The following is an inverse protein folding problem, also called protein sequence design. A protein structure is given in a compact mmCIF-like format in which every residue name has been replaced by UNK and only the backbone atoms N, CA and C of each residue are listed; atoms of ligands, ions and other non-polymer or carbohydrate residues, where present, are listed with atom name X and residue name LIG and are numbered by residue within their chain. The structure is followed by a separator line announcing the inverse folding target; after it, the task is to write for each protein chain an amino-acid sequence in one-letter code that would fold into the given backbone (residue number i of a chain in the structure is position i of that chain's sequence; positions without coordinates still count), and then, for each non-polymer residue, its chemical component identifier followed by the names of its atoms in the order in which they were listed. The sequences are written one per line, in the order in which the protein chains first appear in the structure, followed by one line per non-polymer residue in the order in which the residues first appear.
data_IF_572795561531
#
_entry.id   IF_572795561531
#
_cell.length_a   1.000
_cell.length_b   1.000
_cell.length_c   1.000
_cell.angle_alpha   90.00
_cell.angle_beta   90.00
_cell.angle_gamma   90.00
#
_symmetry.space_group_name_H-M   'P 1'
#
loop_
_entity.id
_entity.type
_entity.pdbx_description
1 polymer ?
#
# COMPACT_ATOMS: atom_id res chain seq x y z
N UNK A 1 -36.59 18.59 31.08
CA UNK A 1 -36.30 17.90 30.22
C UNK A 1 -35.58 18.98 28.86
N UNK A 2 -36.63 19.67 28.68
CA UNK A 2 -36.71 21.27 27.88
C UNK A 2 -35.48 22.25 28.56
N UNK A 3 -35.12 22.57 30.04
CA UNK A 3 -34.30 23.17 30.11
C UNK A 3 -32.75 22.49 29.22
N UNK A 4 -32.15 21.36 30.30
CA UNK A 4 -31.18 20.72 29.44
C UNK A 4 -30.72 21.02 27.84
N UNK A 5 -32.07 20.77 27.30
CA UNK A 5 -31.58 20.60 25.88
C UNK A 5 -31.46 22.09 25.41
N UNK A 6 -32.45 22.94 26.02
CA UNK A 6 -31.74 24.94 25.52
C UNK A 6 -30.40 25.22 26.13
N UNK A 7 -30.06 24.41 27.47
CA UNK A 7 -28.32 24.60 27.76
C UNK A 7 -27.67 24.33 26.54
N UNK A 8 -27.85 23.22 25.85
CA UNK A 8 -27.07 22.48 25.05
C UNK A 8 -27.40 23.46 23.88
N UNK A 9 -28.41 23.58 23.59
CA UNK A 9 -27.87 24.62 22.28
C UNK A 9 -27.61 25.85 22.45
N UNK A 10 -27.41 26.87 23.60
CA UNK A 10 -26.63 27.84 24.35
C UNK A 10 -25.36 27.38 24.39
N UNK A 11 -24.63 26.11 24.82
CA UNK A 11 -23.22 25.83 24.92
C UNK A 11 -23.03 25.28 23.50
N UNK A 12 -23.80 24.81 22.32
CA UNK A 12 -22.96 24.52 20.94
C UNK A 12 -22.78 26.24 20.27
N UNK A 13 -23.86 26.93 20.19
CA UNK A 13 -23.58 28.36 19.72
C UNK A 13 -22.62 29.51 20.29
N UNK A 14 -22.15 29.07 21.66
CA UNK A 14 -21.23 29.74 22.13
C UNK A 14 -19.80 28.79 21.62
N UNK A 15 -19.51 27.82 21.18
CA UNK A 15 -18.73 27.23 20.57
C UNK A 15 -18.60 27.41 19.20
N UNK A 16 -19.60 27.47 18.64
CA UNK A 16 -19.27 27.97 17.24
C UNK A 16 -18.80 29.04 16.79
N UNK A 17 -19.23 30.22 17.89
CA UNK A 17 -18.84 31.42 17.95
C UNK A 17 -16.82 31.28 18.31
N UNK A 18 -16.43 31.00 19.05
CA UNK A 18 -15.16 30.38 19.72
C UNK A 18 -14.17 29.82 18.60
N UNK A 19 -14.99 29.12 17.79
CA UNK A 19 -14.32 28.05 16.22
C UNK A 19 -14.18 29.12 15.50
N UNK A 20 -14.92 30.42 15.00
CA UNK A 20 -15.18 31.85 14.26
C UNK A 20 -14.45 32.53 14.29
N UNK A 21 -14.18 32.70 15.95
CA UNK A 21 -13.10 33.59 16.38
C UNK A 21 -11.65 33.21 16.11
N UNK A 22 -11.67 31.90 16.55
CA UNK A 22 -10.31 30.97 16.10
C UNK A 22 -9.67 31.14 14.76
N UNK A 23 -10.64 30.95 13.70
CA UNK A 23 -10.38 30.84 12.19
C UNK A 23 -9.83 31.96 12.06
N UNK A 24 -10.40 33.29 12.46
CA UNK A 24 -9.76 35.00 11.89
C UNK A 24 -8.68 34.96 12.53
N UNK A 25 -8.63 34.52 13.42
CA UNK A 25 -6.62 34.71 14.24
C UNK A 25 -5.76 33.74 13.64
N UNK A 26 -6.15 32.58 12.95
CA UNK A 26 -5.50 31.92 11.90
C UNK A 26 -4.86 32.45 11.29
N UNK A 27 -5.71 33.12 10.52
CA UNK A 27 -5.26 33.76 8.80
C UNK A 27 -4.12 34.76 9.15
N UNK A 28 -2.97 34.74 10.31
CA UNK A 28 -1.84 35.36 10.45
C UNK A 28 -0.65 34.65 9.99
N UNK A 29 -0.76 33.28 9.61
CA UNK A 29 0.37 32.19 9.13
C UNK A 29 0.43 32.72 7.39
N UNK A 30 1.45 32.77 6.68
CA UNK A 30 1.41 32.32 5.39
C UNK A 30 0.92 31.78 4.84
N UNK A 31 0.00 31.80 3.88
CA UNK A 31 -0.93 30.84 3.18
C UNK A 31 0.36 30.28 2.42
N UNK A 32 0.19 28.52 2.48
CA UNK A 32 0.87 27.82 1.62
C UNK A 32 0.57 28.62 0.25
N UNK A 33 2.28 29.09 -0.10
CA UNK A 33 2.07 29.37 -1.65
C UNK A 33 2.65 28.72 -2.38
N UNK A 34 2.21 27.97 -3.15
CA UNK A 34 2.73 26.82 -4.43
C UNK A 34 3.72 27.29 -5.18
N UNK A 35 3.64 28.75 -5.99
CA UNK A 35 4.68 29.04 -6.25
C UNK A 35 5.86 29.58 -6.00
N UNK A 36 5.85 29.99 -4.32
CA UNK A 36 6.87 29.94 -3.27
C UNK A 36 7.55 28.68 -3.49
N UNK A 37 7.11 27.76 -3.30
CA UNK A 37 7.31 26.16 -2.64
C UNK A 37 7.79 25.43 -4.25
N UNK A 38 7.49 25.56 -5.11
CA UNK A 38 8.24 25.18 -6.15
C UNK A 38 9.74 25.76 -6.14
N UNK A 39 9.87 26.94 -5.92
CA UNK A 39 10.84 27.68 -6.40
C UNK A 39 11.60 26.82 -5.10
N UNK A 40 11.45 26.80 -3.98
CA UNK A 40 12.38 26.06 -3.11
C UNK A 40 13.27 24.69 -3.15
N UNK A 41 12.20 24.07 -4.00
CA UNK A 41 11.91 22.51 -4.26
C UNK A 41 13.10 22.64 -5.16
N UNK A 42 12.97 23.55 -6.31
CA UNK A 42 13.73 23.78 -7.21
C UNK A 42 15.62 23.98 -7.18
N UNK A 43 15.37 24.79 -5.86
CA UNK A 43 16.66 24.75 -5.19
C UNK A 43 17.32 23.88 -4.10
N UNK A 44 16.45 23.07 -4.09
CA UNK A 44 16.90 22.17 -3.07
C UNK A 44 17.91 21.30 -3.37
N UNK A 45 19.43 20.84 -2.80
CA UNK A 45 20.03 20.12 -3.04
C UNK A 45 20.05 18.25 -3.54
N UNK A 46 18.68 17.89 -3.09
CA UNK A 46 18.47 16.69 -3.24
C UNK A 46 17.91 16.29 -4.78
N UNK A 47 17.32 17.35 -5.08
CA UNK A 47 15.86 17.59 -6.24
C UNK A 47 16.51 18.21 -7.38
N UNK A 48 18.03 19.27 -7.32
CA UNK A 48 18.52 19.87 -8.05
C UNK A 48 18.77 18.64 -9.61
N UNK A 49 18.18 19.10 -10.95
CA UNK A 49 18.25 18.32 -11.77
C UNK A 49 19.49 18.48 -12.63
N UNK A 50 20.12 19.61 -12.65
CA UNK A 50 21.65 19.75 -13.29
C UNK A 50 22.64 19.61 -12.28
N UNK A 51 23.43 19.10 -12.13
CA UNK A 51 24.86 19.08 -11.92
C UNK A 51 25.72 20.26 -12.08
N UNK A 52 26.30 20.99 -10.93
CA UNK A 52 26.90 22.14 -11.82
C UNK A 52 28.52 21.60 -12.05
N UNK A 53 28.83 21.67 -13.44
CA UNK A 53 30.57 21.24 -14.28
C UNK A 53 31.13 22.41 -13.42
N UNK A 54 32.60 21.51 -13.91
CA UNK A 54 33.51 22.81 -13.58
C UNK A 54 33.63 23.73 -14.51
N UNK A 55 34.88 24.57 -14.34
CA UNK A 55 34.96 25.86 -14.99
C UNK A 55 35.93 25.39 -16.31
N UNK A 56 35.56 24.09 -16.91
CA UNK A 56 35.63 23.13 -18.01
C UNK A 56 34.55 22.71 -18.80
N UNK A 57 33.53 23.00 -17.91
CA UNK A 57 32.22 21.98 -18.38
C UNK A 57 32.29 20.72 -18.46
N UNK A 58 33.10 20.07 -17.65
CA UNK A 58 33.17 18.74 -17.06
C UNK A 58 32.87 18.44 -15.48
N UNK A 59 32.02 17.18 -15.94
CA UNK A 59 31.77 16.71 -14.51
C UNK A 59 33.03 16.14 -14.03
N UNK A 60 33.30 16.22 -12.54
CA UNK A 60 34.49 15.49 -11.70
C UNK A 60 34.46 14.15 -12.18
N UNK A 61 36.04 13.71 -12.05
CA UNK A 61 36.07 11.85 -12.82
C UNK A 61 35.27 11.06 -11.80
N UNK A 62 35.04 11.26 -10.93
CA UNK A 62 34.10 10.16 -9.77
C UNK A 62 32.44 11.08 -10.51
N UNK A 63 32.05 11.55 -11.06
CA UNK A 63 30.49 11.72 -11.70
C UNK A 63 30.59 11.44 -12.83
N UNK A 64 31.71 11.54 -13.69
CA UNK A 64 31.76 10.59 -15.00
C UNK A 64 32.00 9.00 -14.77
N UNK A 65 32.49 9.23 -13.68
CA UNK A 65 32.47 7.17 -13.33
C UNK A 65 31.30 6.66 -13.17
N UNK A 66 30.39 7.56 -11.97
CA UNK A 66 28.87 7.12 -11.55
C UNK A 66 28.20 7.54 -12.58
N UNK A 67 28.26 8.32 -13.71
CA UNK A 67 27.48 8.16 -15.03
C UNK A 67 27.79 6.89 -15.74
N UNK A 68 28.58 6.52 -16.10
CA UNK A 68 29.57 6.06 -16.97
C UNK A 68 28.84 4.23 -16.23
N UNK A 69 28.75 4.01 -14.93
CA UNK A 69 27.99 2.84 -14.15
C UNK A 69 26.46 2.94 -13.98
N UNK A 70 25.98 4.28 -14.66
CA UNK A 70 24.44 4.04 -14.55
C UNK A 70 23.69 4.27 -15.64
N UNK A 71 24.47 4.51 -16.74
CA UNK A 71 24.29 4.56 -18.48
C UNK A 71 25.37 3.74 -19.22
N UNK A 72 25.77 2.89 -18.49
CA UNK A 72 26.71 1.57 -19.58
C UNK A 72 25.56 0.71 -19.76
N UNK A 73 25.09 0.99 -21.29
CA UNK A 73 23.98 0.02 -21.57
C UNK A 73 24.50 -1.72 -22.06
N UNK A 74 26.00 -2.28 -20.95
CA UNK A 74 26.12 -3.31 -21.09
C UNK A 74 25.95 -3.61 -19.31
N UNK A 75 25.74 -3.14 -18.82
CA UNK A 75 25.47 -2.90 -17.44
C UNK A 75 23.88 -2.89 -16.85
N UNK A 76 23.00 -2.52 -17.42
CA UNK A 76 21.69 -2.70 -17.02
C UNK A 76 20.81 -4.07 -17.46
N UNK A 77 21.57 -4.98 -17.77
CA UNK A 77 20.97 -6.04 -17.27
C UNK A 77 21.49 -6.78 -16.27
N UNK A 78 20.71 -6.71 -15.26
CA UNK A 78 20.90 -6.74 -14.09
C UNK A 78 21.91 -8.17 -13.66
N UNK A 79 23.19 -8.31 -13.35
CA UNK A 79 23.60 -9.18 -12.75
C UNK A 79 23.77 -8.87 -11.61
N UNK A 80 23.15 -9.13 -10.10
CA UNK A 80 23.93 -9.27 -8.72
C UNK A 80 24.56 -10.50 -8.67
N UNK A 81 26.24 -9.76 -8.58
CA UNK A 81 26.78 -11.72 -8.34
C UNK A 81 27.49 -11.32 -7.16
N UNK A 82 27.06 -12.08 -6.23
CA UNK A 82 27.61 -12.36 -5.10
C UNK A 82 27.87 -14.27 -5.14
N UNK A 83 29.11 -14.05 -5.86
CA UNK A 83 30.29 -15.79 -5.15
C UNK A 83 29.83 -15.69 -3.88
N UNK A 84 30.11 -16.90 -3.04
CA UNK A 84 30.48 -17.73 -3.55
C UNK A 84 29.84 -19.25 -3.11
N UNK A 85 29.29 -20.64 -3.85
CA UNK A 85 29.79 -22.39 -4.32
C UNK A 85 29.48 -22.97 -4.75
N UNK A 86 30.17 -23.76 -5.36
CA UNK A 86 29.86 -25.08 -6.29
C UNK A 86 28.75 -26.04 -6.44
N UNK A 87 28.18 -26.20 -8.26
CA UNK A 87 28.13 -27.29 -8.78
C UNK A 87 27.50 -28.13 -8.45
N UNK A 88 25.90 -28.13 -9.09
CA UNK A 88 25.55 -29.67 -9.92
C UNK A 88 24.53 -29.43 -10.32
N UNK A 89 25.14 -29.76 -12.34
CA UNK A 89 24.40 -29.50 -13.44
C UNK A 89 23.07 -30.46 -13.32
N UNK A 90 22.10 -29.81 -13.28
CA UNK A 90 20.56 -30.70 -13.99
C UNK A 90 19.92 -29.75 -15.16
N UNK A 91 19.71 -29.77 -16.30
CA UNK A 91 19.04 -29.56 -17.66
C UNK A 91 18.35 -28.41 -17.23
N UNK A 92 18.59 -26.93 -18.26
CA UNK A 92 18.28 -25.77 -18.90
C UNK A 92 16.78 -26.59 -19.47
N UNK A 93 15.79 -25.74 -18.67
CA UNK A 93 14.59 -25.60 -19.22
C UNK A 93 15.04 -23.98 -19.35
N UNK A 94 14.92 -23.39 -20.51
CA UNK A 94 14.67 -22.35 -20.81
C UNK A 94 13.72 -21.63 -20.53
N UNK A 95 13.31 -21.21 -18.86
CA UNK A 95 12.03 -20.68 -18.49
C UNK A 95 13.16 -19.21 -18.14
N UNK A 96 12.74 -18.10 -19.09
CA UNK A 96 13.07 -16.55 -18.54
C UNK A 96 11.61 -16.25 -18.19
N UNK A 97 12.06 -17.09 -17.05
CA UNK A 97 10.54 -16.98 -15.47
C UNK A 97 11.05 -15.66 -14.97
N UNK A 98 11.25 -14.42 -15.29
CA UNK A 98 11.28 -13.03 -14.31
C UNK A 98 10.79 -12.95 -13.66
N UNK A 99 10.77 -13.56 -12.70
CA UNK A 99 9.98 -13.71 -11.51
C UNK A 99 9.70 -12.50 -10.94
N UNK A 100 8.26 -12.24 -10.29
CA UNK A 100 8.35 -10.72 -10.45
C UNK A 100 7.70 -10.72 -8.53
N UNK A 101 8.77 -9.68 -8.24
CA UNK A 101 8.05 -9.61 -6.65
C UNK A 101 7.25 -7.91 -6.09
N UNK A 102 6.64 -8.15 -5.78
CA UNK A 102 5.55 -7.18 -5.59
C UNK A 102 5.46 -6.55 -3.82
N UNK A 103 5.10 -5.43 -3.70
CA UNK A 103 4.79 -5.43 -2.11
C UNK A 103 3.30 -5.36 -1.79
N UNK A 104 2.91 -5.17 -0.67
CA UNK A 104 1.54 -5.62 -0.50
C UNK A 104 1.54 -5.22 0.85
N UNK A 105 0.13 -3.94 0.74
CA UNK A 105 -0.33 -4.15 2.06
C UNK A 105 -1.66 -4.53 2.87
N UNK A 106 -1.62 -5.14 3.67
CA UNK A 106 -2.14 -5.71 4.35
C UNK A 106 -2.92 -4.83 5.35
N UNK A 107 -4.38 -4.75 5.02
CA UNK A 107 -5.81 -4.28 6.22
C UNK A 107 -6.03 -5.06 6.80
N UNK A 108 -6.43 -4.27 8.19
CA UNK A 108 -7.38 -5.02 9.15
C UNK A 108 -8.57 -4.08 9.45
N UNK A 109 -9.45 -4.10 8.88
CA UNK A 109 -10.71 -2.75 8.70
C UNK A 109 -11.53 -3.00 10.07
N UNK A 110 -11.61 -3.80 10.85
CA UNK A 110 -12.10 -4.59 12.06
C UNK A 110 -11.20 -3.82 13.28
N UNK A 111 -10.19 -3.78 12.95
CA UNK A 111 -9.36 -3.34 14.31
C UNK A 111 -8.71 -1.30 13.45
N UNK A 112 -9.25 -1.02 12.71
CA UNK A 112 -7.96 -0.22 12.09
C UNK A 112 -6.31 -0.38 11.82
N UNK A 113 -6.35 -1.70 11.52
CA UNK A 113 -4.78 -2.02 11.56
C UNK A 113 -4.44 -2.11 10.35
N UNK A 114 -2.92 -1.87 9.98
CA UNK A 114 -2.40 -2.18 8.54
C UNK A 114 -0.92 -2.40 8.83
N UNK A 115 -0.59 -3.79 7.89
CA UNK A 115 0.36 -4.45 8.11
C UNK A 115 0.94 -4.19 6.29
N UNK A 116 2.46 -4.43 6.29
CA UNK A 116 3.29 -4.54 5.19
C UNK A 116 3.67 -5.75 4.72
N UNK A 117 3.61 -6.55 3.97
CA UNK A 117 4.53 -7.32 2.95
C UNK A 117 5.35 -6.99 1.73
N UNK A 118 6.90 -6.89 2.45
CA UNK A 118 7.76 -5.77 1.15
C UNK A 118 7.67 -6.41 -0.11
N UNK A 119 7.96 -7.97 0.31
CA UNK A 119 8.39 -8.95 -0.81
C UNK A 119 7.48 -10.05 -1.20
N UNK A 120 6.38 -10.14 -1.80
CA UNK A 120 5.61 -11.36 -2.28
C UNK A 120 5.74 -11.78 -3.62
N UNK A 121 6.72 -13.24 -4.03
CA UNK A 121 6.54 -13.53 -5.56
C UNK A 121 4.97 -13.71 -5.89
N UNK A 122 4.81 -13.06 -7.36
CA UNK A 122 3.74 -12.88 -8.34
C UNK A 122 3.40 -14.59 -8.27
N UNK A 123 3.94 -15.90 -8.10
CA UNK A 123 3.52 -17.42 -8.26
C UNK A 123 3.32 -18.03 -6.84
N UNK A 124 3.24 -17.15 -5.68
CA UNK A 124 3.09 -17.51 -4.59
C UNK A 124 1.73 -17.91 -4.48
N UNK A 125 1.50 -18.60 -3.78
CA UNK A 125 0.13 -18.63 -3.00
C UNK A 125 -0.45 -17.81 -1.65
N UNK A 126 -1.21 -17.33 -1.59
CA UNK A 126 -1.65 -16.67 -0.46
C UNK A 126 -1.38 -17.69 0.73
N UNK A 127 -2.19 -18.58 0.77
CA UNK A 127 -1.63 -19.83 1.93
C UNK A 127 -0.31 -19.90 2.73
N UNK A 128 0.71 -19.56 1.46
CA UNK A 128 1.76 -19.58 2.29
C UNK A 128 2.68 -18.59 2.49
N UNK A 129 2.10 -17.65 2.11
CA UNK A 129 2.34 -15.80 2.05
C UNK A 129 2.20 -15.50 3.44
N UNK A 130 0.94 -15.62 3.71
CA UNK A 130 0.03 -15.17 4.97
C UNK A 130 0.15 -16.22 6.38
N UNK A 131 0.62 -18.03 5.87
CA UNK A 131 1.17 -18.48 7.42
C UNK A 131 1.99 -17.86 7.83
N UNK A 132 3.20 -16.96 7.77
CA UNK A 132 3.96 -16.95 7.92
C UNK A 132 3.36 -15.96 9.02
N UNK A 133 2.84 -14.33 8.26
CA UNK A 133 2.02 -13.60 8.88
C UNK A 133 1.43 -13.69 10.01
N UNK A 134 0.63 -14.90 9.82
CA UNK A 134 -0.82 -15.12 11.10
C UNK A 134 0.04 -16.63 12.09
N UNK A 135 0.62 -16.54 12.08
CA UNK A 135 1.79 -17.82 12.78
C UNK A 135 2.03 -17.62 14.12
N UNK A 136 2.39 -16.21 14.16
CA UNK A 136 2.35 -15.14 15.82
C UNK A 136 1.12 -14.06 15.81
N UNK A 137 0.57 -14.26 17.01
CA UNK A 137 -0.35 -12.70 16.92
C UNK A 137 -0.02 -11.64 16.88
N UNK A 138 -0.24 -10.32 15.96
CA UNK A 138 -0.21 -9.32 16.26
C UNK A 138 -0.26 -8.40 17.42
N UNK A 139 0.24 -7.43 17.53
CA UNK A 139 0.57 -6.94 18.79
C UNK A 139 -0.75 -6.37 19.36
N UNK A 140 -1.67 -6.05 18.73
CA UNK A 140 -3.14 -5.52 18.73
C UNK A 140 -4.30 -6.83 18.39
N UNK A 141 -3.71 -8.33 18.26
CA UNK A 141 -4.62 -9.69 18.46
C UNK A 141 -3.45 -10.73 19.63
N UNK A 142 -3.69 -10.16 20.52
CA UNK A 142 -2.37 -11.00 21.06
C UNK A 142 -3.21 -11.89 22.49
N UNK A 143 -4.63 -11.07 22.64
CA UNK A 143 -5.68 -11.33 23.89
C UNK A 143 -6.21 -12.82 23.39
N UNK A 144 -6.96 -12.69 22.49
CA UNK A 144 -7.51 -13.75 21.50
C UNK A 144 -6.79 -14.58 20.41
N UNK A 145 -5.85 -14.49 19.60
CA UNK A 145 -5.66 -14.43 18.41
C UNK A 145 -6.37 -15.12 17.70
N UNK A 146 -7.16 -13.74 17.14
CA UNK A 146 -8.70 -14.19 16.20
C UNK A 146 -7.97 -14.46 14.72
N UNK A 147 -6.91 -13.96 14.39
CA UNK A 147 -6.41 -13.01 13.04
C UNK A 147 -5.44 -14.76 12.44
N UNK A 148 -6.05 -15.97 12.14
CA UNK A 148 -5.59 -17.09 11.91
C UNK A 148 -5.79 -17.52 10.22
N UNK A 149 -5.08 -17.99 9.89
CA UNK A 149 -5.13 -18.27 8.02
C UNK A 149 -6.34 -19.46 8.23
N UNK A 150 -6.82 -20.05 9.57
CA UNK A 150 -7.96 -20.71 9.20
C UNK A 150 -9.02 -19.93 9.75
N UNK A 151 -9.28 -18.71 9.94
CA UNK A 151 -10.39 -18.00 11.35
C UNK A 151 -10.61 -16.30 10.40
N UNK A 152 -10.00 -16.89 8.95
CA UNK A 152 -9.85 -15.23 8.52
C UNK A 152 -9.99 -15.25 6.82
N UNK A 153 -11.27 -14.11 6.77
CA UNK A 153 -11.13 -13.97 4.76
C UNK A 153 -10.33 -13.05 4.78
N UNK A 154 -9.80 -13.41 2.99
CA UNK A 154 -9.03 -12.42 2.50
C UNK A 154 -10.11 -11.99 1.25
N UNK A 155 -9.83 -10.94 0.90
CA UNK A 155 -10.54 -9.95 0.09
C UNK A 155 -9.56 -9.07 -0.81
N UNK A 156 -9.93 -8.49 -1.55
CA UNK A 156 -9.42 -7.55 -2.48
C UNK A 156 -10.69 -6.74 -3.10
N UNK A 157 -9.94 -5.18 -3.04
CA UNK A 157 -11.18 -4.29 -3.52
C UNK A 157 -11.38 -4.28 -5.26
N UNK A 158 -12.47 -3.94 -5.42
CA UNK A 158 -13.01 -3.96 -6.98
C UNK A 158 -13.77 -3.17 -7.04
N UNK A 159 -13.35 -2.48 -8.44
CA UNK A 159 -13.97 -1.36 -8.74
C UNK A 159 -15.42 -1.10 -8.96
N UNK A 160 -15.84 -0.04 -7.81
CA UNK A 160 -17.42 0.16 -7.58
C UNK A 160 -18.22 1.14 -8.48
N UNK A 161 -19.34 1.48 -8.86
CA UNK A 161 -19.45 3.12 -8.70
C UNK A 161 -19.16 4.20 -7.75
N UNK A 162 -19.48 5.09 -8.07
CA UNK A 162 -19.55 6.37 -7.07
C UNK A 162 -20.74 6.74 -5.93
N UNK A 163 -20.86 6.55 -4.98
CA UNK A 163 -22.12 6.34 -4.60
C UNK A 163 -22.68 5.10 -4.28
N UNK A 164 -21.78 4.12 -4.46
CA UNK A 164 -22.23 2.59 -4.14
C UNK A 164 -21.38 2.27 -3.11
N UNK A 165 -21.91 0.85 -2.26
CA UNK A 165 -21.01 0.22 -1.26
C UNK A 165 -20.22 0.00 -1.84
N UNK A 166 -18.73 0.19 -1.27
CA UNK A 166 -17.69 -1.02 -1.20
C UNK A 166 -17.90 -2.20 -1.93
N UNK A 167 -17.39 -3.08 -2.81
CA UNK A 167 -16.97 -4.30 -3.29
C UNK A 167 -15.78 -4.76 -3.29
N UNK A 168 -16.14 -5.99 -2.93
CA UNK A 168 -14.60 -6.91 -2.38
C UNK A 168 -14.60 -8.17 -3.30
N UNK A 169 -14.15 -9.16 -3.72
CA UNK A 169 -13.37 -10.12 -4.41
C UNK A 169 -12.81 -10.74 -3.01
N UNK A 170 -13.39 -12.26 -2.62
CA UNK A 170 -12.76 -13.21 -1.57
C UNK A 170 -11.86 -14.15 -2.49
N UNK A 171 -10.13 -13.97 -1.96
CA UNK A 171 -9.61 -14.87 -2.39
C UNK A 171 -9.15 -15.96 -1.27
N UNK A 172 -8.91 -17.27 -2.17
CA UNK A 172 -9.10 -18.28 -1.53
C UNK A 172 -7.05 -19.00 -1.64
N UNK A 173 -6.59 -19.11 -0.07
CA UNK A 173 -5.50 -18.84 0.06
C UNK A 173 -4.62 -20.36 -0.32
N UNK A 174 -5.40 -21.24 -0.57
CA UNK A 174 -4.67 -22.29 -1.01
C UNK A 174 -4.81 -22.87 -2.78
N UNK A 175 -5.33 -21.99 -3.07
CA UNK A 175 -5.96 -22.10 -4.74
C UNK A 175 -5.19 -20.53 -5.57
N UNK A 176 -5.22 -19.23 -5.11
CA UNK A 176 -4.57 -18.38 -6.14
C UNK A 176 -3.13 -17.65 -5.86
N UNK A 177 -2.68 -17.34 -6.16
CA UNK A 177 -1.12 -16.50 -6.18
C UNK A 177 -1.65 -14.75 -6.30
N UNK A 178 -1.23 -14.33 -6.10
CA UNK A 178 -0.70 -12.97 -6.31
C UNK A 178 -0.65 -12.55 -7.58
N UNK A 179 0.05 -12.93 -9.03
CA UNK A 179 -0.16 -12.79 -10.13
C UNK A 179 -1.54 -13.11 -10.44
N UNK A 180 -2.41 -14.44 -10.33
CA UNK A 180 -3.45 -14.52 -10.74
C UNK A 180 -4.46 -13.41 -10.40
N UNK A 181 -4.47 -13.15 -9.00
CA UNK A 181 -5.35 -12.48 -8.50
C UNK A 181 -5.23 -10.91 -9.15
N UNK A 182 -4.24 -10.54 -9.32
CA UNK A 182 -3.85 -9.08 -10.09
C UNK A 182 -4.52 -9.36 -11.61
N UNK A 183 -4.41 -9.96 -12.18
CA UNK A 183 -4.90 -10.54 -13.67
C UNK A 183 -6.41 -10.45 -13.46
N UNK A 184 -7.05 -10.32 -12.27
CA UNK A 184 -8.76 -9.90 -12.64
C UNK A 184 -8.90 -8.63 -12.88
N UNK A 185 -9.78 -8.04 -13.69
CA UNK A 185 -10.34 -7.01 -14.59
C UNK A 185 -10.77 -6.11 -13.93
N UNK A 186 -11.35 -6.43 -12.85
CA UNK A 186 -11.91 -5.56 -12.00
C UNK A 186 -11.13 -5.32 -10.57
N UNK A 187 -10.26 -5.53 -10.47
CA UNK A 187 -9.16 -5.34 -9.21
C UNK A 187 -8.85 -4.01 -9.26
N UNK A 188 -8.79 -3.25 -8.20
CA UNK A 188 -8.21 -1.79 -8.07
C UNK A 188 -6.87 -1.93 -7.42
N UNK A 189 -5.83 -1.64 -7.70
CA UNK A 189 -4.01 -1.38 -7.31
C UNK A 189 -4.61 0.10 -6.90
N UNK A 190 -4.17 0.71 -5.55
CA UNK A 190 -3.97 1.93 -5.61
C UNK A 190 -2.23 2.02 -4.89
N UNK A 191 -2.06 3.62 -5.84
CA UNK A 191 -0.52 3.87 -6.05
C UNK A 191 0.30 3.25 -6.60
N UNK A 192 -0.10 1.71 -7.21
CA UNK A 192 0.80 0.90 -7.44
C UNK A 192 1.06 -0.62 -6.01
N UNK A 193 0.46 -0.06 -5.25
CA UNK A 193 0.86 -1.52 -4.24
C UNK A 193 -1.29 -2.45 -4.18
N UNK A 194 -1.03 -3.12 -4.07
CA UNK A 194 -1.89 -4.39 -4.27
C UNK A 194 -1.98 -4.39 -2.64
N UNK A 195 -3.59 -3.98 -2.33
CA UNK A 195 -4.02 -3.94 -0.77
C UNK A 195 -5.10 -4.76 -0.91
N UNK A 196 -4.74 -5.72 0.20
CA UNK A 196 -5.49 -7.19 0.74
C UNK A 196 -6.25 -5.99 2.32
N UNK A 197 -7.79 -7.24 2.21
CA UNK A 197 -8.08 -6.74 3.01
C UNK A 197 -8.69 -8.00 3.86
N UNK A 198 -8.34 -8.05 5.18
CA UNK A 198 -8.76 -9.31 6.14
C UNK A 198 -9.34 -8.81 7.26
N UNK A 199 -10.80 -9.74 7.13
CA UNK A 199 -11.80 -10.09 7.95
C UNK A 199 -11.39 -11.59 8.52
N UNK A 200 -12.03 -11.63 10.18
CA UNK A 200 -12.65 -12.60 10.95
C UNK A 200 -13.62 -13.12 9.93
N UNK A 201 -13.75 -14.88 10.27
CA UNK A 201 -15.37 -15.05 9.21
C UNK A 201 -16.01 -14.45 9.58
N UNK A 202 -16.16 -14.34 11.06
CA UNK A 202 -17.97 -14.29 11.96
C UNK A 202 -17.90 -12.83 11.23
N UNK A 203 -16.96 -11.91 11.52
CA UNK A 203 -17.21 -10.33 10.97
C UNK A 203 -17.84 -10.07 10.32
N UNK A 204 -16.84 -10.98 8.82
CA UNK A 204 -17.18 -11.37 7.61
C UNK A 204 -18.95 -11.83 7.21
N UNK A 205 -19.10 -12.55 7.83
CA UNK A 205 -20.21 -13.36 7.40
C UNK A 205 -21.48 -11.88 7.73
N UNK A 206 -21.20 -11.45 8.93
CA UNK A 206 -22.43 -10.40 9.44
C UNK A 206 -22.26 -9.24 8.58
N UNK A 207 -21.35 -8.65 7.91
CA UNK A 207 -21.10 -7.56 7.39
C UNK A 207 -20.76 -7.44 5.87
N UNK A 208 -21.32 -8.38 5.37
CA UNK A 208 -20.47 -8.38 3.66
C UNK A 208 -22.12 -9.45 3.12
N UNK A 209 -22.42 -9.03 2.21
CA UNK A 209 -23.13 -9.85 1.70
C UNK A 209 -23.48 -10.33 0.00
N UNK A 210 -23.07 -11.34 0.13
CA UNK A 210 -22.58 -12.17 -0.99
C UNK A 210 -23.74 -11.65 -2.53
N UNK A 211 -22.90 -11.19 -3.83
CA UNK A 211 -23.62 -10.79 -4.82
C UNK A 211 -23.18 -11.23 -6.15
N UNK A 212 -22.38 -11.62 -6.22
CA UNK A 212 -21.91 -13.17 -7.28
C UNK A 212 -20.87 -13.70 -6.55
N UNK A 213 -22.08 -15.57 -6.53
CA UNK A 213 -21.57 -16.86 -6.48
C UNK A 213 -20.34 -17.51 -7.13
N UNK A 214 -20.07 -17.03 -8.35
CA UNK A 214 -19.39 -17.82 -9.15
C UNK A 214 -17.91 -16.93 -8.66
N UNK A 215 -18.27 -15.75 -9.12
CA UNK A 215 -16.83 -15.03 -8.87
C UNK A 215 -16.32 -14.71 -7.45
N UNK A 216 -16.91 -15.21 -6.06
CA UNK A 216 -17.02 -14.58 -4.93
C UNK A 216 -17.30 -13.94 -4.65
N UNK A 217 -17.82 -12.91 -5.11
CA UNK A 217 -17.64 -10.95 -4.79
C UNK A 217 -18.91 -10.97 -3.95
N UNK A 218 -18.42 -9.81 -3.02
CA UNK A 218 -19.42 -9.45 -1.70
C UNK A 218 -19.52 -7.94 -1.73
N UNK A 219 -20.99 -7.33 -1.27
CA UNK A 219 -20.78 -5.74 -1.17
C UNK A 219 -20.64 -6.17 0.53
N UNK A 220 -20.23 -4.92 1.13
CA UNK A 220 -19.94 -4.27 2.19
C UNK A 220 -21.62 -3.91 2.58
N UNK A 221 -21.99 -4.39 3.87
CA UNK A 221 -23.55 -3.93 3.89
C UNK A 221 -23.41 -2.33 4.41
#
# INVERSE_FOLDING_TARGET
MEDLAKKLDEDLEKFMQDLAAKKEKSHGGESFNFSEWCKEIDQHPAFIKELKTGPDGQYSAEIQALQALKYDKESNSHKVSTGDDVTNQKNISSSNDQQHVFPLVILYPEYCQTDFIRECQDDALFGDVLYEVFEQPAEWDKDEHKFRISNVCICMSLKSKEGQNPIVREILPSVHSLGEVLKWPDVVISDGVPGLQIYTKEWFSSNMKLIDKNKRIFIKN
#
